data_IF_287830247185
#
_entry.id   IF_287830247185
#
_cell.length_a   1.000
_cell.length_b   1.000
_cell.length_c   1.000
_cell.angle_alpha   90.00
_cell.angle_beta   90.00
_cell.angle_gamma   90.00
#
_symmetry.space_group_name_H-M   'P 1'
#
loop_
_entity.id
_entity.type
_entity.pdbx_description
1 polymer ?
#
# COMPACT_ATOMS: atom_id res chain seq x y z
N UNK A 1 1.15 -13.45 -14.34
CA UNK A 1 1.75 -13.26 -13.70
C UNK A 1 2.88 -12.38 -13.97
N UNK A 2 3.66 -11.13 -13.63
CA UNK A 2 4.41 -10.21 -13.47
C UNK A 2 5.97 -10.80 -13.28
N UNK A 3 6.48 -10.98 -13.97
CA UNK A 3 7.68 -11.31 -12.76
C UNK A 3 8.83 -10.31 -12.65
N UNK A 4 10.02 -10.53 -12.02
CA UNK A 4 10.85 -9.25 -11.16
C UNK A 4 11.18 -8.38 -12.00
N UNK A 5 11.28 -7.41 -11.60
CA UNK A 5 11.86 -6.43 -13.02
C UNK A 5 11.41 -5.82 -14.02
N UNK A 6 10.07 -6.76 -14.38
CA UNK A 6 10.10 -7.12 -15.72
C UNK A 6 9.94 -5.39 -16.52
N UNK A 7 9.30 -4.41 -15.74
CA UNK A 7 8.90 -3.04 -15.99
C UNK A 7 9.83 -2.08 -15.32
N UNK A 8 11.13 -2.77 -14.49
CA UNK A 8 11.39 -1.45 -13.77
C UNK A 8 12.01 0.01 -14.57
N UNK A 9 11.53 1.27 -13.81
CA UNK A 9 11.46 2.31 -14.77
C UNK A 9 11.24 2.58 -16.44
N UNK A 10 9.54 1.99 -16.33
CA UNK A 10 9.33 2.05 -17.60
C UNK A 10 8.36 3.45 -17.55
N UNK A 11 8.49 3.97 -18.52
CA UNK A 11 7.89 5.34 -18.74
C UNK A 11 6.39 5.15 -19.25
N UNK A 12 5.98 4.42 -18.79
CA UNK A 12 4.64 3.54 -19.37
C UNK A 12 3.21 4.70 -18.50
N UNK A 13 2.15 5.20 -19.41
CA UNK A 13 1.06 5.93 -18.67
C UNK A 13 -0.30 5.39 -18.18
N UNK A 14 -0.16 4.20 -18.83
CA UNK A 14 -1.65 3.45 -18.63
C UNK A 14 -0.73 2.11 -17.87
N UNK A 15 -1.42 0.96 -17.18
CA UNK A 15 -1.06 -0.68 -17.09
C UNK A 15 -2.56 -1.56 -17.13
N UNK A 16 -2.42 -1.75 -18.48
CA UNK A 16 -3.95 -2.30 -18.67
C UNK A 16 -3.49 -4.27 -18.50
N UNK A 17 -3.47 -4.94 -17.27
CA UNK A 17 -3.45 -6.17 -17.03
C UNK A 17 -4.61 -6.92 -16.40
N UNK A 18 -5.83 -7.12 -16.80
CA UNK A 18 -7.24 -7.13 -16.23
C UNK A 18 -7.28 -8.58 -15.58
N UNK A 19 -6.16 -9.43 -16.08
CA UNK A 19 -6.31 -11.04 -15.50
C UNK A 19 -4.92 -11.14 -14.66
N UNK A 20 -3.89 -10.27 -14.40
CA UNK A 20 -2.96 -10.66 -14.29
C UNK A 20 -3.66 -10.34 -12.19
N UNK A 21 -3.10 -12.00 -11.69
CA UNK A 21 -3.54 -12.24 -10.44
C UNK A 21 -1.99 -12.12 -9.35
N UNK A 22 -0.73 -11.80 -9.97
CA UNK A 22 0.75 -11.25 -9.41
C UNK A 22 1.15 -10.66 -9.35
N UNK A 23 1.99 -9.87 -8.97
CA UNK A 23 3.38 -9.10 -9.35
C UNK A 23 4.35 -9.20 -8.70
N UNK A 24 5.03 -9.39 -8.77
CA UNK A 24 6.50 -9.82 -8.20
C UNK A 24 7.09 -8.83 -8.20
N UNK A 25 8.30 -8.67 -6.99
CA UNK A 25 9.48 -7.77 -6.77
C UNK A 25 9.51 -6.88 -7.74
N UNK A 26 9.57 -5.71 -7.61
CA UNK A 26 9.99 -4.15 -8.41
C UNK A 26 9.26 -4.13 -9.37
N UNK A 27 8.71 -5.48 -9.85
CA UNK A 27 7.89 -5.69 -11.34
C UNK A 27 6.95 -4.79 -12.11
N UNK A 28 7.27 -3.18 -11.35
CA UNK A 28 7.09 -1.76 -12.24
C UNK A 28 7.64 -1.01 -11.24
N UNK A 29 8.65 -0.88 -10.61
CA UNK A 29 9.63 -0.56 -9.88
C UNK A 29 9.92 1.06 -10.66
N UNK A 30 9.81 2.17 -10.05
CA UNK A 30 9.89 3.48 -10.43
C UNK A 30 9.31 3.94 -11.94
N UNK A 31 8.16 3.39 -11.94
CA UNK A 31 7.38 3.71 -13.22
C UNK A 31 6.64 5.00 -13.28
N UNK A 32 7.51 6.38 -13.48
CA UNK A 32 6.86 7.97 -13.51
C UNK A 32 6.09 8.37 -14.22
N UNK A 33 5.74 7.44 -14.98
CA UNK A 33 4.57 7.74 -15.68
C UNK A 33 2.87 7.27 -15.39
N UNK A 34 2.83 6.29 -14.48
CA UNK A 34 1.93 5.36 -13.73
C UNK A 34 0.97 6.54 -13.04
N UNK A 35 -0.15 6.54 -13.35
CA UNK A 35 -0.40 8.20 -12.55
C UNK A 35 -2.39 7.36 -11.66
N UNK A 36 -2.41 6.55 -11.97
CA UNK A 36 -3.89 5.85 -11.67
C UNK A 36 -3.49 3.87 -11.81
N UNK A 37 -4.23 3.02 -10.87
CA UNK A 37 -3.72 2.03 -10.87
C UNK A 37 -4.62 1.34 -10.96
N UNK A 38 -5.59 0.08 -11.35
CA UNK A 38 -6.62 -0.55 -10.95
C UNK A 38 -6.17 -2.02 -11.93
N UNK A 39 -6.45 -3.15 -11.53
CA UNK A 39 -5.80 -4.53 -11.92
C UNK A 39 -7.02 -5.10 -10.59
N UNK A 40 -8.30 -5.74 -11.26
CA UNK A 40 -9.37 -5.93 -10.92
C UNK A 40 -9.46 -7.20 -10.29
N UNK A 41 -7.85 -8.34 -10.91
CA UNK A 41 -7.92 -9.67 -10.23
C UNK A 41 -6.96 -10.22 -9.75
N UNK A 42 -5.50 -8.72 -9.22
CA UNK A 42 -4.62 -9.22 -8.37
C UNK A 42 -4.89 -9.90 -6.96
N UNK A 43 -4.07 -10.61 -6.72
CA UNK A 43 -4.09 -10.65 -5.53
C UNK A 43 -2.74 -10.58 -4.44
N UNK A 44 -2.00 -10.77 -5.39
CA UNK A 44 -0.44 -10.56 -4.71
C UNK A 44 0.39 -8.92 -5.03
N UNK A 45 0.74 -8.51 -4.46
CA UNK A 45 1.61 -7.00 -5.10
C UNK A 45 3.09 -6.38 -4.30
N UNK A 46 4.09 -6.87 -5.48
CA UNK A 46 5.37 -6.57 -4.83
C UNK A 46 6.11 -5.43 -5.54
N UNK A 47 5.43 -5.20 -6.47
CA UNK A 47 5.85 -4.34 -7.36
C UNK A 47 6.45 -3.28 -7.95
N UNK A 48 5.47 -2.46 -7.63
CA UNK A 48 5.37 -0.47 -8.00
C UNK A 48 6.20 0.55 -6.64
N UNK A 49 7.32 -0.12 -6.33
CA UNK A 49 7.71 1.27 -5.42
C UNK A 49 8.72 2.05 -6.16
N UNK A 50 8.57 3.18 -5.67
CA UNK A 50 9.02 4.50 -5.85
C UNK A 50 8.03 4.47 -7.53
N UNK A 51 7.24 4.21 -7.81
CA UNK A 51 5.90 4.90 -8.30
C UNK A 51 5.56 6.24 -8.03
N UNK A 52 6.18 7.53 -8.12
CA UNK A 52 5.87 8.55 -7.35
C UNK A 52 5.00 9.49 -7.21
N UNK A 53 4.19 9.10 -8.93
CA UNK A 53 3.34 9.80 -9.44
C UNK A 53 2.01 9.14 -9.33
N UNK A 54 1.81 8.22 -9.02
CA UNK A 54 0.88 6.76 -8.54
C UNK A 54 -0.01 7.84 -7.58
N UNK A 55 -1.27 8.20 -7.81
CA UNK A 55 -2.20 9.01 -7.28
C UNK A 55 -3.87 8.31 -6.40
N UNK A 56 -3.97 6.95 -7.51
CA UNK A 56 -4.98 5.98 -7.13
C UNK A 56 -4.41 4.61 -7.23
N UNK A 57 -4.97 4.03 -6.33
CA UNK A 57 -4.87 2.98 -6.69
C UNK A 57 -6.28 2.10 -6.01
N UNK A 58 -6.75 1.26 -6.88
CA UNK A 58 -7.96 -0.18 -6.88
C UNK A 58 -7.27 -0.96 -6.81
N UNK A 59 -7.84 -1.86 -6.23
CA UNK A 59 -7.39 -3.31 -5.90
C UNK A 59 -8.10 -4.00 -5.37
N UNK A 60 -9.07 -4.57 -5.46
CA UNK A 60 -10.65 -5.00 -5.23
C UNK A 60 -10.38 -6.16 -4.44
N UNK A 61 -9.33 -7.03 -5.04
CA UNK A 61 -8.94 -8.66 -5.01
C UNK A 61 -7.83 -9.04 -4.10
N UNK A 62 -7.13 -7.60 -4.05
CA UNK A 62 -5.57 -7.86 -3.24
C UNK A 62 -5.20 -8.13 -1.91
N UNK A 63 -5.09 -9.32 -1.54
CA UNK A 63 -4.45 -9.58 0.06
C UNK A 63 -3.30 -9.83 0.56
N UNK A 64 -2.53 -9.57 -0.26
CA UNK A 64 -1.29 -9.11 0.45
C UNK A 64 -0.37 -8.33 -0.33
N UNK A 65 -0.01 -7.22 0.32
CA UNK A 65 1.12 -5.89 -0.53
C UNK A 65 2.26 -5.67 0.13
N UNK A 66 3.44 -6.22 -0.41
CA UNK A 66 4.70 -5.23 -0.05
C UNK A 66 5.58 -3.84 -0.83
N UNK A 67 5.00 -3.67 -1.93
CA UNK A 67 5.37 -2.78 -3.38
C UNK A 67 4.86 -1.80 -3.83
N UNK A 68 4.75 -0.69 -2.51
CA UNK A 68 4.13 0.64 -3.05
C UNK A 68 5.00 2.07 -2.34
N UNK A 69 6.52 1.36 -2.05
CA UNK A 69 7.14 2.19 -1.15
C UNK A 69 6.93 3.46 -1.39
N UNK A 70 7.04 4.73 -1.37
CA UNK A 70 7.35 6.08 -1.65
C UNK A 70 6.53 6.38 -2.96
N UNK A 71 5.55 5.61 -3.20
CA UNK A 71 4.10 6.23 -4.14
C UNK A 71 3.82 7.84 -3.37
N UNK A 72 4.61 8.47 -3.46
CA UNK A 72 4.84 10.24 -2.73
C UNK A 72 3.28 10.89 -3.13
N UNK A 73 2.94 10.58 -4.29
CA UNK A 73 1.21 11.37 -4.87
C UNK A 73 0.45 10.55 -4.30
N UNK A 74 0.33 9.35 -3.68
CA UNK A 74 -0.89 8.46 -3.33
C UNK A 74 -1.68 9.04 -2.31
N UNK A 75 -3.26 9.28 -3.25
CA UNK A 75 -3.70 9.92 -2.34
C UNK A 75 -4.91 8.95 -2.09
N UNK A 76 -5.45 8.28 -3.21
CA UNK A 76 -6.77 7.50 -2.82
C UNK A 76 -6.86 6.10 -2.98
N UNK A 77 -7.04 5.19 -2.17
CA UNK A 77 -6.70 3.83 -1.97
C UNK A 77 -7.91 3.01 -2.05
N UNK A 78 -8.29 2.21 -2.15
CA UNK A 78 -9.29 1.20 -2.10
C UNK A 78 -8.81 -0.61 -2.12
N UNK A 79 -8.86 -0.55 -1.15
CA UNK A 79 -8.14 -2.28 -0.90
C UNK A 79 -8.87 -2.91 0.23
N UNK A 80 -10.03 -3.23 -0.10
CA UNK A 80 -11.26 -3.52 0.76
C UNK A 80 -10.73 -5.16 1.18
N UNK A 81 -10.15 -6.21 0.27
CA UNK A 81 -10.00 -7.45 1.04
C UNK A 81 -8.38 -7.27 0.88
N UNK A 82 -7.72 -6.54 1.49
CA UNK A 82 -5.90 -6.67 1.97
C UNK A 82 -5.96 -7.33 3.29
N UNK A 83 -5.80 -8.10 2.94
CA UNK A 83 -5.60 -8.87 4.67
C UNK A 83 -4.01 -8.70 5.60
N UNK A 84 -2.91 -8.51 4.32
CA UNK A 84 -1.41 -8.00 5.17
C UNK A 84 -0.39 -7.42 4.35
N UNK A 85 0.12 -6.54 5.53
CA UNK A 85 0.70 -5.04 4.08
C UNK A 85 1.71 -5.02 5.07
N UNK A 86 2.93 -4.71 3.78
CA UNK A 86 4.10 -4.28 4.17
C UNK A 86 4.64 -3.46 3.39
N UNK A 87 3.93 -2.75 2.55
CA UNK A 87 4.34 -2.12 1.04
C UNK A 87 3.98 -0.52 0.81
N UNK A 88 3.59 0.19 1.60
CA UNK A 88 3.18 1.27 1.51
C UNK A 88 3.93 2.56 2.42
N UNK A 89 5.20 1.96 3.12
CA UNK A 89 5.94 3.56 3.87
C UNK A 89 6.33 4.27 2.34
N UNK A 90 6.52 5.64 3.23
CA UNK A 90 6.97 7.10 2.97
C UNK A 90 5.75 7.51 2.21
N UNK A 91 4.09 6.71 2.02
CA UNK A 91 3.55 7.06 1.21
C UNK A 91 2.78 8.53 2.05
N UNK A 92 3.39 9.82 1.84
CA UNK A 92 3.54 10.61 2.56
C UNK A 92 1.77 11.35 2.20
N UNK A 93 1.21 11.08 1.17
CA UNK A 93 0.01 11.97 1.22
C UNK A 93 -1.19 11.39 1.08
N UNK A 94 -1.14 9.86 1.78
CA UNK A 94 -1.91 9.58 2.65
C UNK A 94 -3.15 10.22 3.19
N UNK A 95 -4.20 10.96 3.28
CA UNK A 95 -4.54 11.40 4.74
C UNK A 95 -5.58 10.28 5.74
N UNK A 96 -6.55 9.97 4.86
CA UNK A 96 -7.44 8.94 6.03
C UNK A 96 -7.06 7.41 5.33
N UNK A 97 -7.08 6.41 6.11
CA UNK A 97 -6.70 4.87 5.98
C UNK A 97 -8.07 4.01 6.54
N UNK A 98 -8.57 3.63 5.75
CA UNK A 98 -9.79 2.50 6.10
C UNK A 98 -9.41 1.09 5.15
N UNK A 99 -8.90 0.39 5.94
CA UNK A 99 -8.79 -1.22 5.76
C UNK A 99 -9.57 -2.26 6.51
N UNK A 100 -10.51 -2.46 5.89
CA UNK A 100 -11.78 -3.41 6.54
C UNK A 100 -10.96 -4.46 7.02
N UNK A 101 -10.46 -5.27 6.29
CA UNK A 101 -9.87 -6.75 6.55
C UNK A 101 -8.60 -7.02 6.74
N UNK A 102 -7.83 -5.81 7.14
CA UNK A 102 -5.98 -6.12 7.38
C UNK A 102 -6.28 -6.21 8.52
N UNK A 103 -5.57 -7.84 8.84
CA UNK A 103 -5.19 -8.19 10.10
C UNK A 103 -3.80 -8.02 10.92
N UNK A 104 -2.78 -7.99 9.68
CA UNK A 104 -1.52 -7.92 9.83
C UNK A 104 -0.87 -6.51 8.92
N UNK A 105 -0.21 -5.92 9.79
CA UNK A 105 0.65 -4.65 9.62
C UNK A 105 2.02 -4.98 9.78
N UNK A 106 3.00 -4.96 8.44
CA UNK A 106 4.84 -5.16 9.22
C UNK A 106 5.20 -4.22 8.85
N UNK A 107 6.34 -4.01 9.43
CA UNK A 107 7.46 -3.19 10.01
C UNK A 107 7.43 -2.17 8.59
N UNK A 108 7.22 -2.97 7.50
CA UNK A 108 7.34 -1.60 6.43
C UNK A 108 5.54 -1.25 5.47
N UNK A 109 4.50 -1.36 6.24
CA UNK A 109 3.42 -1.52 5.71
C UNK A 109 2.99 0.23 5.84
N UNK A 110 3.31 1.18 6.86
CA UNK A 110 2.71 2.66 6.68
C UNK A 110 3.59 3.22 7.54
N UNK A 111 5.03 3.03 7.23
CA UNK A 111 6.26 4.04 7.93
C UNK A 111 6.15 5.15 7.19
N UNK A 112 6.60 6.32 7.99
CA UNK A 112 6.68 7.74 7.35
C UNK A 112 5.44 8.13 6.30
N UNK A 113 4.16 7.91 6.75
CA UNK A 113 3.36 8.30 5.89
C UNK A 113 2.67 9.26 7.01
N UNK A 114 3.55 10.63 6.76
CA UNK A 114 3.05 11.81 7.86
C UNK A 114 2.02 12.62 7.61
N UNK A 115 1.54 11.83 6.37
CA UNK A 115 -0.12 12.52 6.36
C UNK A 115 -1.19 12.32 7.08
N UNK A 116 -1.28 11.08 7.36
CA UNK A 116 -2.58 10.00 7.81
C UNK A 116 -2.42 11.16 9.55
N UNK A 117 -3.95 11.18 9.23
CA UNK A 117 -4.77 11.50 10.28
C UNK A 117 -5.77 11.23 10.88
N UNK A 118 -6.31 10.01 10.17
CA UNK A 118 -7.38 9.25 10.13
C UNK A 118 -7.11 7.74 10.21
N UNK A 119 -7.00 6.65 11.10
CA UNK A 119 -6.89 5.31 10.81
C UNK A 119 -7.84 4.39 11.49
N UNK A 120 -8.72 3.65 10.08
CA UNK A 120 -10.10 2.73 10.83
C UNK A 120 -9.03 1.51 10.51
N UNK A 121 -9.33 0.83 11.64
CA UNK A 121 -8.05 -0.83 10.83
C UNK A 121 -9.16 -1.35 11.70
N UNK A 122 -10.55 -1.86 11.58
CA UNK A 122 -11.47 -2.67 12.50
C UNK A 122 -11.04 -4.35 12.79
N UNK A 123 -10.22 -4.90 11.97
CA UNK A 123 -9.15 -5.93 11.84
C UNK A 123 -7.93 -6.33 12.27
N UNK A 124 -7.31 -5.45 12.50
CA UNK A 124 -5.86 -5.16 12.49
C UNK A 124 -5.86 -5.75 14.14
N UNK A 125 -4.96 -7.06 14.03
CA UNK A 125 -3.95 -7.81 15.14
C UNK A 125 -3.00 -7.42 15.72
N UNK A 126 -2.55 -7.36 14.46
CA UNK A 126 -0.71 -7.80 15.10
C UNK A 126 -0.39 -6.46 13.81
N UNK A 127 0.91 -5.31 14.59
CA UNK A 127 1.21 -4.16 13.84
C UNK A 127 2.61 -3.94 14.21
N UNK A 128 3.27 -3.74 12.97
CA UNK A 128 4.86 -3.43 13.15
C UNK A 128 4.81 -1.94 12.75
N UNK A 129 3.64 -1.53 11.95
CA UNK A 129 4.20 -0.32 10.97
C UNK A 129 3.56 1.14 11.75
N UNK A 130 3.30 1.81 10.60
CA UNK A 130 3.27 2.93 11.00
C UNK A 130 3.91 3.86 12.18
N UNK A 131 5.44 3.60 11.64
CA UNK A 131 6.82 4.41 12.73
C UNK A 131 6.68 5.93 11.96
N UNK A 132 6.75 7.02 12.78
CA UNK A 132 6.97 7.85 12.00
C UNK A 132 5.83 8.93 11.41
N UNK A 133 4.71 8.40 11.72
CA UNK A 133 3.25 8.41 11.49
C UNK A 133 3.05 9.36 12.65
N UNK A 134 3.47 11.02 12.09
CA UNK A 134 3.71 11.97 13.31
C UNK A 134 2.28 12.86 13.06
N UNK A 135 1.17 12.55 12.43
CA UNK A 135 -0.31 13.65 12.63
C UNK A 135 -1.16 12.59 13.24
N UNK A 136 -1.16 11.76 13.18
CA UNK A 136 -2.35 10.39 13.64
C UNK A 136 -3.38 11.08 14.70
N UNK A 137 -4.52 11.77 14.56
CA UNK A 137 -5.09 11.93 15.37
C UNK A 137 -6.76 11.28 15.89
N UNK A 138 -6.85 10.67 15.03
CA UNK A 138 -8.00 9.65 14.95
C UNK A 138 -7.38 8.07 14.84
N UNK A 139 -8.07 7.16 16.07
CA UNK A 139 -7.08 6.01 15.94
C UNK A 139 -8.44 4.80 16.26
N UNK A 140 -8.75 4.32 15.02
CA UNK A 140 -9.76 3.39 15.89
C UNK A 140 -8.80 1.71 15.96
N UNK A 141 -8.53 0.81 16.39
CA UNK A 141 -7.96 -0.58 16.45
C UNK A 141 -9.00 -1.41 17.62
N UNK A 142 -10.17 -1.86 17.52
CA UNK A 142 -10.77 -2.35 18.34
C UNK A 142 -10.10 -3.98 18.45
N UNK A 143 -9.66 -4.57 17.77
CA UNK A 143 -8.78 -6.00 17.85
C UNK A 143 -7.74 -5.96 18.18
N UNK A 144 -6.69 -5.37 17.94
CA UNK A 144 -5.44 -5.01 18.24
C UNK A 144 -4.89 -5.66 19.15
N UNK A 145 -4.36 -7.03 19.45
CA UNK A 145 -3.60 -7.70 20.26
C UNK A 145 -2.50 -7.52 20.37
N UNK A 146 -1.43 -7.03 19.53
CA UNK A 146 -0.24 -6.82 19.82
C UNK A 146 0.61 -5.39 18.66
N UNK A 147 1.16 -5.01 19.31
CA UNK A 147 1.82 -3.71 18.57
C UNK A 147 3.45 -3.44 19.01
N UNK A 148 3.83 -3.08 17.97
CA UNK A 148 5.21 -2.73 17.88
C UNK A 148 5.67 -1.73 16.97
N UNK A 149 4.60 -1.14 15.93
CA UNK A 149 4.56 0.30 15.36
C UNK A 149 4.27 1.30 16.31
N UNK A 150 4.25 2.72 15.48
CA UNK A 150 3.61 3.80 16.02
C UNK A 150 4.96 4.50 16.49
N UNK A 151 5.85 4.14 16.68
CA UNK A 151 7.54 4.81 17.21
C UNK A 151 7.61 5.76 15.96
N UNK A 152 8.31 7.07 17.22
CA UNK A 152 8.67 8.27 16.10
C UNK A 152 10.14 7.98 15.49
#
# INVERSE_FOLDING_TARGET
EVGEYSFDSCSLKEINLPNVKIIKSFGFQNCPGVTELNLPELKECDGFDECENLKKLSLPKLKKCNGFRACLSLTELNLPQLEQCGGFGQCANIKALNLPSLVTCFDKGFNLCSGLVELNLHNLKLNWGFNSCENIQNLNLPKLQQCWGFRN
#
